data_IF_734364065223
#
_entry.id   IF_734364065223
#
_cell.length_a   1.000
_cell.length_b   1.000
_cell.length_c   1.000
_cell.angle_alpha   90.00
_cell.angle_beta   90.00
_cell.angle_gamma   90.00
#
_symmetry.space_group_name_H-M   'P 1'
#
loop_
_entity.id
_entity.type
_entity.pdbx_description
1 polymer ?
#
# COMPACT_ATOMS: atom_id res chain seq x y z
N UNK A 1 -78.79 68.18 -23.78
CA UNK A 1 -80.01 67.60 -23.42
C UNK A 1 -79.56 66.04 -23.35
N UNK A 2 -80.20 66.15 -21.56
CA UNK A 2 -81.02 64.68 -20.88
C UNK A 2 -80.27 63.87 -20.92
N UNK A 3 -79.54 63.38 -20.18
CA UNK A 3 -80.13 62.43 -19.08
C UNK A 3 -79.56 60.91 -19.92
N UNK A 4 -78.86 60.08 -18.82
CA UNK A 4 -79.38 58.98 -17.82
C UNK A 4 -78.36 58.42 -17.05
N UNK A 5 -78.32 57.88 -15.93
CA UNK A 5 -77.43 57.21 -15.01
C UNK A 5 -78.03 56.18 -14.90
N UNK A 6 -77.10 55.27 -14.65
CA UNK A 6 -77.42 53.86 -13.79
C UNK A 6 -76.30 52.88 -14.18
N UNK A 7 -75.21 52.28 -13.00
CA UNK A 7 -75.87 52.23 -11.91
C UNK A 7 -74.42 51.45 -11.44
N UNK A 8 -73.97 51.59 -10.32
CA UNK A 8 -72.95 50.93 -9.41
C UNK A 8 -72.84 49.35 -9.32
N UNK A 9 -72.66 48.75 -9.44
CA UNK A 9 -71.49 47.28 -8.60
C UNK A 9 -70.05 46.96 -8.76
N UNK A 10 -69.45 47.48 -7.57
CA UNK A 10 -68.61 47.03 -6.71
C UNK A 10 -68.02 45.39 -7.01
N UNK A 11 -67.57 44.94 -7.47
CA UNK A 11 -66.75 43.48 -7.47
C UNK A 11 -65.88 43.82 -6.68
N UNK A 12 -65.25 43.17 -5.74
CA UNK A 12 -63.83 42.66 -5.18
C UNK A 12 -63.42 41.57 -5.52
N UNK A 13 -62.38 41.70 -5.95
CA UNK A 13 -61.63 40.59 -6.54
C UNK A 13 -60.39 40.61 -5.39
N UNK A 14 -60.61 39.56 -4.33
CA UNK A 14 -59.45 38.78 -3.84
C UNK A 14 -58.34 38.47 -4.65
N UNK A 15 -57.31 38.63 -5.01
CA UNK A 15 -56.06 37.98 -5.00
C UNK A 15 -55.71 37.54 -4.04
N UNK A 16 -55.50 35.89 -3.99
CA UNK A 16 -55.21 35.28 -3.63
C UNK A 16 -53.63 34.98 -4.26
N UNK A 17 -52.87 34.97 -3.79
CA UNK A 17 -51.63 35.23 -4.00
C UNK A 17 -51.08 33.70 -3.25
N UNK A 18 -50.95 32.52 -4.24
CA UNK A 18 -50.71 31.51 -3.98
C UNK A 18 -49.10 31.27 -3.68
N UNK A 19 -48.43 31.27 -3.49
CA UNK A 19 -46.97 30.85 -2.95
C UNK A 19 -46.59 29.49 -3.80
N UNK A 20 -46.19 29.39 -4.77
CA UNK A 20 -45.12 28.01 -4.88
C UNK A 20 -44.54 28.41 -3.95
N UNK A 21 -43.70 27.37 -3.50
CA UNK A 21 -42.96 26.93 -2.66
C UNK A 21 -42.51 25.73 -3.72
N UNK A 22 -41.58 25.95 -4.47
CA UNK A 22 -41.01 25.16 -4.75
C UNK A 22 -39.83 24.83 -4.44
N UNK A 23 -40.12 23.55 -3.92
CA UNK A 23 -39.39 22.70 -2.87
C UNK A 23 -38.51 21.80 -4.00
N UNK A 24 -37.04 22.37 -3.43
CA UNK A 24 -35.95 21.62 -4.33
C UNK A 24 -36.22 20.06 -3.43
N UNK A 25 -36.93 19.17 -3.73
CA UNK A 25 -36.13 18.36 -3.43
C UNK A 25 -34.98 17.77 -4.20
N UNK A 26 -34.15 17.68 -3.39
CA UNK A 26 -32.74 17.30 -2.95
C UNK A 26 -33.24 15.66 -3.27
N UNK A 27 -33.24 15.17 -4.88
CA UNK A 27 -33.66 13.72 -4.60
C UNK A 27 -32.15 13.02 -4.47
N UNK A 28 -31.86 12.50 -3.70
CA UNK A 28 -30.77 11.66 -3.23
C UNK A 28 -30.59 10.70 -4.17
N UNK A 29 -29.54 10.84 -4.97
CA UNK A 29 -29.50 9.64 -5.85
C UNK A 29 -29.26 8.64 -5.82
N UNK A 30 -30.27 7.50 -5.79
CA UNK A 30 -30.23 6.10 -5.30
C UNK A 30 -28.72 5.31 -5.69
N UNK A 31 -28.53 5.40 -4.45
CA UNK A 31 -27.51 4.10 -4.42
C UNK A 31 -27.30 3.13 -5.14
N UNK A 32 -26.34 3.29 -5.78
CA UNK A 32 -26.14 2.21 -7.27
C UNK A 32 -26.31 0.83 -6.47
N UNK A 33 -27.14 0.54 -7.19
CA UNK A 33 -28.22 -0.96 -6.82
C UNK A 33 -27.09 -1.93 -7.39
N UNK A 34 -26.33 -1.80 -8.40
CA UNK A 34 -25.02 -2.14 -8.92
C UNK A 34 -23.77 -2.41 -8.45
N UNK A 35 -23.35 -1.54 -7.24
CA UNK A 35 -22.48 -2.07 -6.31
C UNK A 35 -21.43 -0.85 -6.97
N UNK A 36 -20.13 -0.62 -6.04
CA UNK A 36 -19.17 0.20 -6.89
C UNK A 36 -18.45 -0.02 -7.84
N UNK A 37 -17.56 0.39 -8.68
CA UNK A 37 -16.74 0.16 -9.59
C UNK A 37 -15.13 0.42 -8.66
N UNK A 38 -14.35 -0.05 -8.79
CA UNK A 38 -12.73 0.96 -8.38
C UNK A 38 -11.53 0.41 -9.44
N UNK A 39 -11.31 1.33 -9.99
CA UNK A 39 -9.98 1.57 -10.14
C UNK A 39 -8.76 1.13 -9.22
N UNK A 40 -7.78 0.46 -9.97
CA UNK A 40 -6.87 0.37 -9.76
C UNK A 40 -5.48 0.46 -10.47
N UNK A 41 -4.42 1.37 -10.16
CA UNK A 41 -2.92 1.70 -10.86
C UNK A 41 -2.31 1.09 -9.88
N UNK A 42 -1.36 -0.15 -10.50
CA UNK A 42 -0.14 -0.19 -9.61
C UNK A 42 0.93 -0.16 -10.83
N UNK A 43 1.90 0.88 -10.59
CA UNK A 43 3.20 1.01 -11.58
C UNK A 43 4.29 0.53 -11.77
N UNK A 44 4.42 -0.79 -11.24
CA UNK A 44 5.66 -1.48 -11.00
C UNK A 44 4.65 -3.05 -10.49
N UNK A 45 5.04 -4.12 -11.77
CA UNK A 45 5.05 -5.38 -11.92
C UNK A 45 5.43 -6.19 -11.36
N UNK A 46 5.35 -7.57 -11.33
CA UNK A 46 6.60 -8.82 -11.81
C UNK A 46 7.10 -8.77 -9.94
N UNK A 47 6.87 -8.41 -8.63
CA UNK A 47 7.08 -9.13 -7.94
C UNK A 47 6.01 -9.56 -6.77
N UNK A 48 5.73 -10.70 -5.81
CA UNK A 48 5.15 -11.12 -5.45
C UNK A 48 4.12 -10.23 -4.36
N UNK A 49 5.45 -9.13 -3.74
CA UNK A 49 4.46 -8.37 -3.08
C UNK A 49 3.24 -7.07 -3.80
N UNK A 50 3.27 -7.07 -4.68
CA UNK A 50 2.81 -6.20 -5.41
C UNK A 50 1.13 -7.16 -6.05
N UNK A 51 1.73 -7.84 -6.43
CA UNK A 51 0.95 -8.87 -6.75
C UNK A 51 -0.39 -9.32 -5.63
N UNK A 52 0.26 -9.64 -4.32
CA UNK A 52 -0.59 -10.27 -3.12
C UNK A 52 -1.49 -8.86 -2.73
N UNK A 53 -0.62 -6.85 -3.12
CA UNK A 53 -1.90 -5.89 -2.54
C UNK A 53 -2.84 -5.81 -3.98
N UNK A 54 -2.60 -6.23 -4.84
CA UNK A 54 -3.92 -6.26 -5.65
C UNK A 54 -4.78 -7.53 -5.70
N UNK A 55 -4.44 -8.48 -5.11
CA UNK A 55 -5.33 -10.08 -4.41
C UNK A 55 -5.79 -9.58 -3.47
N UNK A 56 -5.33 -8.77 -2.44
CA UNK A 56 -5.76 -8.05 -1.39
C UNK A 56 -7.02 -7.13 -1.18
N UNK A 57 -6.90 -6.21 -2.70
CA UNK A 57 -7.73 -5.61 -2.75
C UNK A 57 -9.44 -6.30 -3.77
N UNK A 58 -8.57 -7.07 -4.29
CA UNK A 58 -10.30 -7.86 -4.77
C UNK A 58 -10.54 -9.13 -4.19
N UNK A 59 -10.01 -9.44 -2.95
CA UNK A 59 -10.09 -10.41 -1.66
C UNK A 59 -11.66 -9.35 -1.21
N UNK A 60 -10.74 -8.25 -0.46
CA UNK A 60 -11.66 -7.51 0.25
C UNK A 60 -12.53 -6.88 -0.58
N UNK A 61 -12.87 -6.42 -1.66
CA UNK A 61 -13.46 -6.23 -2.39
C UNK A 61 -14.75 -7.21 -2.55
N UNK A 62 -14.31 -8.60 -2.88
CA UNK A 62 -15.72 -9.24 -3.21
C UNK A 62 -16.33 -9.80 -1.94
N UNK A 63 -15.70 -9.89 -0.57
CA UNK A 63 -16.34 -9.57 0.88
C UNK A 63 -17.14 -8.62 0.96
N UNK A 64 -16.77 -7.40 0.52
CA UNK A 64 -17.46 -6.04 1.21
C UNK A 64 -19.18 -5.95 0.64
N UNK A 65 -19.10 -6.92 -0.74
CA UNK A 65 -20.26 -6.88 -1.25
C UNK A 65 -21.10 -5.62 -1.65
N UNK A 66 -20.30 -4.40 -1.77
CA UNK A 66 -20.58 -3.67 -2.01
C UNK A 66 -20.07 -2.95 -3.10
N UNK A 67 -18.50 -4.16 -3.78
CA UNK A 67 -18.46 -3.39 -4.77
C UNK A 67 -18.52 -4.63 -5.73
N UNK A 68 -18.86 -3.91 -6.97
CA UNK A 68 -19.46 -4.58 -8.14
C UNK A 68 -18.01 -5.22 -9.14
N UNK A 69 -16.88 -4.31 -9.08
CA UNK A 69 -15.82 -4.45 -10.04
C UNK A 69 -14.94 -3.60 -9.65
N UNK A 70 -13.72 -4.26 -10.08
CA UNK A 70 -12.48 -3.95 -9.86
C UNK A 70 -11.47 -4.32 -11.25
N UNK A 71 -11.27 -3.13 -12.03
CA UNK A 71 -10.58 -2.61 -12.84
C UNK A 71 -9.18 -2.18 -12.50
N UNK A 72 -8.23 -3.45 -13.14
CA UNK A 72 -6.64 -3.22 -13.04
C UNK A 72 -6.05 -3.00 -13.96
N UNK A 73 -5.19 -2.17 -13.40
CA UNK A 73 -3.57 -1.37 -14.07
C UNK A 73 -2.60 -1.68 -13.54
N UNK A 74 -1.96 -2.95 -13.96
CA UNK A 74 -0.75 -3.38 -13.08
C UNK A 74 0.40 -3.27 -14.38
N UNK A 75 1.30 -2.90 -14.35
CA UNK A 75 2.13 -2.83 -15.43
C UNK A 75 3.53 -1.75 -14.90
N UNK A 76 4.62 -2.38 -15.26
CA UNK A 76 5.77 -1.43 -14.93
C UNK A 76 5.39 -0.07 -16.02
N UNK A 77 5.16 1.03 -15.29
CA UNK A 77 5.56 2.25 -16.30
C UNK A 77 6.11 3.24 -15.15
N UNK A 78 5.91 4.76 -15.67
CA UNK A 78 6.60 5.94 -14.86
C UNK A 78 5.34 6.69 -14.51
N UNK A 79 5.27 7.79 -14.39
CA UNK A 79 4.15 8.22 -13.97
C UNK A 79 3.34 8.88 -14.07
N UNK A 80 4.10 9.41 -16.60
CA UNK A 80 2.88 9.52 -17.46
C UNK A 80 1.77 8.54 -17.18
N UNK A 81 2.59 7.09 -17.20
CA UNK A 81 1.72 5.95 -18.03
C UNK A 81 0.85 5.85 -17.02
N UNK A 82 0.70 6.09 -15.41
CA UNK A 82 0.23 6.14 -14.22
C UNK A 82 -0.90 7.17 -14.31
N UNK A 83 -0.66 8.20 -14.94
CA UNK A 83 -1.84 9.15 -15.50
C UNK A 83 -2.49 9.21 -16.29
N UNK A 84 -2.23 8.17 -17.05
CA UNK A 84 -2.75 7.78 -18.52
C UNK A 84 -4.32 6.66 -17.93
N UNK A 85 -3.55 5.56 -16.98
CA UNK A 85 -4.51 4.94 -16.42
C UNK A 85 -5.54 5.65 -15.55
N UNK A 86 -4.98 6.71 -14.68
CA UNK A 86 -5.77 7.05 -14.00
C UNK A 86 -7.20 8.05 -14.65
N UNK A 87 -6.92 8.85 -15.94
CA UNK A 87 -7.80 9.14 -17.12
C UNK A 87 -8.63 8.17 -17.92
N UNK A 88 -8.23 7.19 -18.48
CA UNK A 88 -8.82 5.78 -18.49
C UNK A 88 -9.69 5.58 -17.31
N UNK A 89 -9.53 5.52 -15.93
CA UNK A 89 -10.49 4.87 -15.04
C UNK A 89 -11.49 6.34 -15.13
N UNK A 90 -11.26 7.77 -14.87
CA UNK A 90 -12.21 8.82 -15.16
C UNK A 90 -13.44 8.74 -16.27
N UNK A 91 -13.21 8.09 -17.52
CA UNK A 91 -13.46 7.80 -18.56
C UNK A 91 -14.39 6.93 -18.12
N UNK A 92 -14.22 5.69 -17.79
CA UNK A 92 -14.77 4.60 -17.22
C UNK A 92 -15.91 4.76 -16.39
N UNK A 93 -15.83 5.98 -16.24
CA UNK A 93 -16.49 6.51 -14.26
C UNK A 93 -16.42 5.38 -13.56
N UNK A 94 -15.89 5.52 -13.01
CA UNK A 94 -15.14 4.38 -11.45
C UNK A 94 -15.81 5.39 -10.51
N UNK A 95 -15.88 4.33 -9.08
CA UNK A 95 -15.89 5.35 -8.15
C UNK A 95 -15.15 6.22 -7.01
N UNK A 96 -13.88 5.08 -7.38
CA UNK A 96 -12.63 5.43 -6.45
C UNK A 96 -11.84 4.55 -7.18
N UNK A 97 -10.61 5.62 -7.04
CA UNK A 97 -9.08 4.65 -7.84
C UNK A 97 -8.29 4.71 -6.67
N UNK A 98 -7.53 3.03 -6.16
CA UNK A 98 -6.52 3.19 -5.17
C UNK A 98 -5.50 2.70 -6.44
N UNK A 99 -4.15 3.76 -5.96
CA UNK A 99 -2.96 3.78 -6.64
C UNK A 99 -2.05 3.35 -5.69
N UNK A 100 -0.79 2.88 -6.09
CA UNK A 100 0.16 2.64 -5.52
C UNK A 100 1.14 3.44 -6.39
N UNK A 101 1.70 4.72 -5.85
CA UNK A 101 2.20 5.64 -6.48
C UNK A 101 3.64 5.45 -7.20
N UNK A 102 4.43 5.36 -8.23
CA UNK A 102 5.63 5.53 -8.63
C UNK A 102 6.44 6.70 -8.04
N UNK A 103 5.51 8.00 -8.42
CA UNK A 103 6.13 9.22 -7.81
C UNK A 103 4.61 9.84 -7.15
N UNK A 104 4.95 10.79 -5.98
CA UNK A 104 4.28 11.33 -4.75
C UNK A 104 3.80 12.94 -5.85
N UNK A 105 4.63 13.75 -6.45
CA UNK A 105 4.45 14.57 -6.87
C UNK A 105 3.78 14.61 -8.40
N UNK A 106 4.38 14.08 -9.47
CA UNK A 106 4.21 14.23 -10.96
C UNK A 106 2.69 13.86 -11.37
N UNK A 107 2.42 12.64 -10.18
CA UNK A 107 0.94 11.69 -10.87
C UNK A 107 -0.39 12.76 -10.23
N UNK A 108 -0.32 13.86 -9.53
CA UNK A 108 -1.09 14.91 -8.89
C UNK A 108 -2.08 15.35 -9.89
N UNK A 109 -1.66 16.03 -10.69
CA UNK A 109 -2.42 16.53 -11.76
C UNK A 109 -3.60 15.45 -12.14
N UNK A 110 -3.53 14.18 -12.36
CA UNK A 110 -4.30 13.18 -12.90
C UNK A 110 -5.48 12.66 -11.48
N UNK A 111 -4.47 12.64 -10.34
CA UNK A 111 -5.02 12.81 -9.12
C UNK A 111 -6.61 13.66 -9.13
N UNK A 112 -6.01 14.91 -8.93
CA UNK A 112 -6.70 16.01 -9.07
C UNK A 112 -8.21 16.13 -10.59
N UNK A 113 -7.80 15.35 -11.07
CA UNK A 113 -8.56 15.56 -12.64
C UNK A 113 -9.59 14.48 -12.22
N UNK A 114 -9.53 13.13 -11.37
CA UNK A 114 -10.77 12.44 -11.02
C UNK A 114 -10.83 12.37 -9.77
N UNK A 115 -10.49 13.73 -8.68
CA UNK A 115 -11.29 13.75 -7.80
C UNK A 115 -11.94 15.34 -8.05
N UNK A 116 -11.96 16.35 -8.78
CA UNK A 116 -12.73 17.04 -9.32
C UNK A 116 -13.97 16.63 -10.34
N UNK A 117 -13.91 15.09 -10.88
CA UNK A 117 -14.91 14.37 -11.38
C UNK A 117 -15.51 13.52 -9.96
N UNK A 118 -15.26 13.95 -9.39
CA UNK A 118 -16.14 13.12 -7.99
C UNK A 118 -16.18 12.18 -7.08
N UNK A 119 -14.43 11.41 -8.06
CA UNK A 119 -14.19 10.20 -7.74
C UNK A 119 -12.85 9.94 -6.50
N UNK A 120 -13.24 9.28 -5.52
CA UNK A 120 -12.32 9.09 -4.23
C UNK A 120 -11.06 8.34 -4.87
N UNK A 121 -10.13 9.28 -4.20
CA UNK A 121 -8.69 8.38 -4.55
C UNK A 121 -7.95 7.92 -3.52
N UNK A 122 -7.33 7.02 -3.53
CA UNK A 122 -6.74 6.44 -2.48
C UNK A 122 -5.29 6.17 -2.68
N UNK A 123 -4.38 6.39 -2.47
CA UNK A 123 -3.27 5.86 -2.95
C UNK A 123 -2.74 5.05 -1.02
N UNK A 124 -2.25 3.74 -1.78
CA UNK A 124 -1.78 3.18 -0.80
C UNK A 124 -0.01 2.34 -1.04
N UNK A 125 0.74 2.38 -0.16
CA UNK A 125 2.17 2.06 0.52
C UNK A 125 2.65 3.47 0.50
N UNK A 126 2.91 3.66 -1.05
CA UNK A 126 3.61 5.34 -1.03
C UNK A 126 2.36 6.42 -0.94
N UNK A 127 2.78 7.82 -0.21
CA UNK A 127 1.98 8.59 -0.21
C UNK A 127 2.21 9.35 -1.60
N UNK A 128 0.71 10.34 -1.43
CA UNK A 128 0.70 11.70 -2.74
C UNK A 128 0.45 12.65 -2.10
N UNK A 129 1.19 13.87 -2.96
CA UNK A 129 0.74 15.00 -2.54
C UNK A 129 -0.27 15.79 -2.89
N UNK A 130 -1.07 15.08 -3.68
CA UNK A 130 -2.93 15.34 -3.74
C UNK A 130 -3.40 15.89 -3.13
N UNK A 131 -4.03 17.33 -2.92
CA UNK A 131 -5.19 17.38 -1.73
C UNK A 131 -6.15 16.70 -1.86
N UNK A 132 -6.78 15.68 -0.72
CA UNK A 132 -7.59 15.32 -1.23
C UNK A 132 -8.20 13.87 -1.01
N UNK A 133 -6.79 13.64 -1.82
CA UNK A 133 -6.30 12.29 -1.55
C UNK A 133 -6.77 11.55 -0.33
N UNK A 134 -6.95 10.11 -0.31
CA UNK A 134 -6.88 9.40 1.13
C UNK A 134 -5.50 8.63 1.23
N UNK A 135 -4.36 8.61 2.22
CA UNK A 135 -3.43 7.67 1.62
C UNK A 135 -3.54 6.60 3.10
N UNK A 136 -3.14 5.21 2.78
CA UNK A 136 -3.32 4.31 3.57
C UNK A 136 -2.04 3.60 3.36
N UNK A 137 -1.06 3.55 4.25
CA UNK A 137 0.57 3.46 4.06
C UNK A 137 0.83 2.57 5.01
N UNK A 138 1.69 1.68 5.29
CA UNK A 138 2.56 1.43 6.01
C UNK A 138 3.88 2.44 6.20
N UNK A 139 3.70 2.87 7.57
CA UNK A 139 4.79 3.78 8.04
C UNK A 139 6.12 3.46 7.75
N UNK A 140 6.66 4.20 6.36
CA UNK A 140 7.81 3.77 5.68
C UNK A 140 8.82 4.26 6.51
N UNK A 141 8.64 5.98 6.77
CA UNK A 141 9.67 6.50 7.89
C UNK A 141 9.97 5.20 9.12
N UNK A 142 9.34 5.01 9.88
CA UNK A 142 9.06 3.96 10.78
C UNK A 142 9.85 2.69 10.54
N UNK A 143 9.16 2.07 9.39
CA UNK A 143 9.97 1.32 8.73
C UNK A 143 11.61 1.11 8.71
N UNK A 144 12.08 2.22 7.82
CA UNK A 144 13.15 2.40 8.02
C UNK A 144 13.77 2.38 9.22
N UNK A 145 13.75 3.69 10.35
CA UNK A 145 14.34 3.61 11.88
C UNK A 145 14.21 2.40 12.43
N UNK A 146 12.95 1.50 12.86
CA UNK A 146 12.89 0.15 13.29
C UNK A 146 13.64 -0.75 13.04
N UNK A 147 14.18 -0.96 11.44
CA UNK A 147 14.81 -1.79 10.60
C UNK A 147 16.37 -1.23 11.57
N UNK A 148 16.84 0.00 11.58
CA UNK A 148 18.13 0.79 11.44
C UNK A 148 18.40 0.30 13.01
N UNK A 149 17.43 0.83 14.11
CA UNK A 149 17.69 0.93 15.17
C UNK A 149 17.67 -0.58 16.16
N UNK A 150 17.06 -1.46 15.65
CA UNK A 150 17.36 -2.85 15.71
C UNK A 150 19.12 -4.01 15.11
N UNK A 151 19.01 -3.43 13.90
CA UNK A 151 20.36 -3.51 13.35
C UNK A 151 21.65 -2.96 14.44
N UNK A 152 21.24 -1.95 14.86
CA UNK A 152 22.50 -1.07 15.65
C UNK A 152 22.67 -1.82 17.09
N UNK A 153 21.07 -2.30 17.75
CA UNK A 153 21.24 -3.18 18.46
C UNK A 153 22.18 -4.61 18.53
N UNK A 154 21.82 -5.50 17.41
CA UNK A 154 22.25 -6.61 16.74
C UNK A 154 24.14 -6.30 16.68
N UNK A 155 24.41 -5.13 16.32
CA UNK A 155 25.54 -4.61 15.67
C UNK A 155 26.49 -4.50 17.06
N UNK A 156 25.94 -4.33 18.27
CA UNK A 156 26.38 -3.55 19.42
C UNK A 156 26.96 -2.34 19.46
N UNK A 157 26.00 -1.47 18.27
CA UNK A 157 26.14 -0.22 18.04
C UNK A 157 27.67 0.16 17.51
N UNK A 158 28.07 -0.48 16.94
CA UNK A 158 29.40 -0.50 15.94
C UNK A 158 29.71 -1.14 14.73
N UNK A 159 30.78 -0.84 13.97
CA UNK A 159 30.99 -1.40 12.40
C UNK A 159 30.42 -0.67 11.46
N UNK A 160 30.56 -1.45 9.93
CA UNK A 160 30.55 -1.48 9.01
C UNK A 160 29.50 -1.68 8.59
N UNK A 161 28.17 -1.10 7.41
CA UNK A 161 26.93 -1.54 7.38
C UNK A 161 27.28 -1.27 5.76
N UNK A 162 26.51 -2.73 4.91
CA UNK A 162 26.16 -2.88 3.42
C UNK A 162 24.55 -2.06 3.39
N UNK A 163 23.91 -1.36 2.82
CA UNK A 163 22.83 -0.54 3.06
C UNK A 163 22.30 -0.84 1.57
N UNK A 164 21.10 -1.72 1.64
CA UNK A 164 20.81 -1.81 0.02
C UNK A 164 19.26 -1.62 -0.18
N UNK A 165 18.96 -0.30 -0.79
CA UNK A 165 17.87 0.30 -0.89
C UNK A 165 16.75 -0.15 -2.23
N UNK A 166 15.61 0.34 -2.17
CA UNK A 166 14.82 -0.25 -3.24
C UNK A 166 14.95 0.67 -4.19
N UNK A 167 13.94 1.48 -4.70
CA UNK A 167 14.11 2.08 -6.32
C UNK A 167 14.36 3.57 -5.66
N UNK A 168 15.41 4.52 -6.58
CA UNK A 168 15.62 5.67 -6.27
C UNK A 168 14.49 6.37 -6.80
N UNK A 169 14.10 7.44 -5.89
CA UNK A 169 13.40 8.84 -5.74
C UNK A 169 11.94 7.58 -5.82
N UNK A 170 11.34 6.52 -5.37
CA UNK A 170 10.65 5.97 -4.88
C UNK A 170 9.90 6.67 -3.88
N UNK A 171 8.89 6.96 -3.87
CA UNK A 171 8.52 7.42 -2.26
C UNK A 171 8.58 6.66 -0.91
N UNK A 172 8.26 5.52 -0.92
CA UNK A 172 8.39 4.36 -0.02
C UNK A 172 9.79 4.56 0.68
N UNK A 173 10.61 4.43 -0.79
CA UNK A 173 12.30 4.14 -0.37
C UNK A 173 12.67 5.39 0.01
N UNK A 174 12.49 6.40 -0.23
CA UNK A 174 12.63 7.88 0.43
C UNK A 174 12.53 8.10 1.72
N UNK A 175 11.30 7.55 1.92
CA UNK A 175 10.72 7.54 3.78
C UNK A 175 11.32 6.42 4.79
N UNK A 176 12.03 5.26 3.73
CA UNK A 176 12.88 4.11 4.75
C UNK A 176 14.43 4.68 5.08
N UNK A 177 15.03 5.58 4.04
CA UNK A 177 15.90 6.38 3.84
C UNK A 177 16.01 7.42 5.29
N UNK A 178 15.11 8.02 4.84
CA UNK A 178 15.17 9.38 5.83
C UNK A 178 14.87 8.36 7.32
N UNK A 179 13.91 7.68 7.62
CA UNK A 179 14.39 7.02 8.91
C UNK A 179 15.30 6.24 9.04
N UNK A 180 15.38 5.29 8.36
CA UNK A 180 17.50 4.93 8.40
C UNK A 180 18.53 5.47 8.71
N UNK A 181 18.35 7.24 8.10
CA UNK A 181 19.61 7.98 8.83
C UNK A 181 18.93 8.76 9.50
N UNK A 182 17.90 9.12 10.16
CA UNK A 182 17.64 9.26 11.57
C UNK A 182 18.48 8.38 12.91
N UNK A 183 18.22 7.53 12.26
CA UNK A 183 18.59 6.58 13.15
C UNK A 183 20.22 6.46 13.33
N UNK A 184 20.81 6.50 12.04
CA UNK A 184 22.07 5.86 11.88
C UNK A 184 23.01 7.44 12.28
N UNK A 185 22.38 8.73 12.37
CA UNK A 185 23.25 9.56 12.76
C UNK A 185 23.70 9.43 14.57
N UNK A 186 22.70 8.97 15.03
CA UNK A 186 22.59 8.57 16.79
C UNK A 186 24.14 7.69 16.92
N UNK A 187 24.31 7.14 16.17
CA UNK A 187 25.34 5.77 16.57
C UNK A 187 26.83 6.16 15.57
N UNK A 188 27.75 7.09 16.04
CA UNK A 188 28.91 7.55 15.31
C UNK A 188 29.61 6.14 14.85
N UNK A 189 29.42 5.11 15.71
CA UNK A 189 30.48 4.22 15.59
C UNK A 189 30.08 3.36 14.38
N UNK A 190 29.08 3.44 14.05
CA UNK A 190 28.23 2.61 13.03
C UNK A 190 28.41 3.31 11.66
N UNK A 191 28.79 2.59 10.57
CA UNK A 191 29.39 3.86 9.12
C UNK A 191 28.43 2.86 8.02
N UNK A 192 27.79 3.85 7.15
CA UNK A 192 27.10 3.44 5.81
C UNK A 192 28.26 2.96 5.12
N UNK A 193 28.81 1.92 5.27
CA UNK A 193 30.64 1.94 3.92
C UNK A 193 30.06 1.75 2.22
N UNK A 194 29.06 1.06 2.33
CA UNK A 194 28.49 1.05 0.85
C UNK A 194 26.83 1.34 0.85
N UNK A 195 26.91 1.69 -0.13
CA UNK A 195 25.07 1.97 -0.61
C UNK A 195 24.61 1.43 -1.94
N UNK A 196 23.95 1.11 -2.33
CA UNK A 196 23.18 0.24 -3.42
C UNK A 196 21.69 0.60 -3.79
N UNK A 197 21.21 0.45 -4.82
CA UNK A 197 19.71 0.34 -5.28
C UNK A 197 19.65 -0.95 -6.02
N UNK A 198 18.84 -1.81 -5.71
CA UNK A 198 18.43 -2.82 -5.70
C UNK A 198 17.01 -3.01 -6.68
N UNK A 199 16.48 -2.05 -7.09
CA UNK A 199 15.47 -1.84 -7.33
C UNK A 199 14.28 -2.19 -6.90
N UNK A 200 14.14 -2.84 -5.72
CA UNK A 200 13.57 -4.19 -5.61
C UNK A 200 13.56 -5.71 -6.37
N UNK A 201 14.85 -6.34 -7.47
CA UNK A 201 14.55 -6.91 -8.12
C UNK A 201 15.53 -7.73 -7.26
N UNK A 202 14.82 -9.08 -6.90
CA UNK A 202 15.34 -10.15 -6.32
C UNK A 202 16.44 -10.54 -6.93
N UNK A 203 16.74 -10.93 -8.28
CA UNK A 203 18.28 -11.51 -8.88
C UNK A 203 18.98 -10.49 -8.67
N UNK A 204 19.05 -9.17 -9.07
CA UNK A 204 19.71 -7.67 -9.10
C UNK A 204 20.58 -7.78 -7.73
N UNK A 205 19.25 -7.75 -6.15
CA UNK A 205 20.04 -7.80 -5.10
C UNK A 205 20.79 -9.07 -4.45
N UNK A 206 20.16 -9.74 -5.24
CA UNK A 206 21.13 -11.24 -4.83
C UNK A 206 22.41 -11.27 -5.25
N UNK A 207 22.59 -10.77 -6.98
CA UNK A 207 24.30 -10.52 -7.36
C UNK A 207 25.12 -9.15 -6.99
N UNK A 208 24.28 -8.40 -6.38
CA UNK A 208 24.82 -7.17 -5.33
C UNK A 208 25.10 -7.67 -4.11
N UNK A 209 24.87 -8.59 -3.45
CA UNK A 209 24.92 -9.15 -1.99
C UNK A 209 26.18 -10.00 -2.34
N UNK A 210 26.24 -11.11 -3.52
CA UNK A 210 27.54 -11.69 -4.08
C UNK A 210 28.60 -11.02 -4.49
N UNK A 211 28.45 -10.19 -4.96
CA UNK A 211 29.79 -9.01 -5.40
C UNK A 211 30.27 -8.20 -3.98
N UNK A 212 29.43 -7.93 -2.93
CA UNK A 212 29.92 -7.07 -2.06
C UNK A 212 30.58 -7.61 -0.86
N UNK A 213 29.80 -8.80 -0.54
CA UNK A 213 29.44 -10.02 0.70
C UNK A 213 31.09 -10.49 1.10
N UNK A 214 32.03 -9.64 1.82
CA UNK A 214 33.38 -9.92 1.29
C UNK A 214 33.89 -10.52 3.04
N UNK A 215 34.53 -11.74 3.95
CA UNK A 215 34.98 -11.84 5.14
C UNK A 215 35.63 -10.28 5.66
N UNK A 216 34.66 -10.15 6.76
CA UNK A 216 35.51 -8.72 7.47
C UNK A 216 34.89 -7.40 6.73
N UNK A 217 34.20 -7.42 5.73
CA UNK A 217 33.92 -6.12 5.60
C UNK A 217 32.83 -5.56 6.17
N UNK A 218 32.31 -6.05 6.44
CA UNK A 218 30.47 -5.24 6.91
C UNK A 218 30.21 -6.39 8.22
N UNK A 219 29.81 -5.60 8.70
CA UNK A 219 29.07 -6.21 10.34
C UNK A 219 27.57 -6.28 10.16
N UNK A 220 27.00 -5.49 9.47
CA UNK A 220 25.77 -5.90 9.62
C UNK A 220 25.41 -5.28 7.67
N UNK A 221 23.95 -5.71 7.55
CA UNK A 221 23.29 -5.28 6.02
C UNK A 221 21.89 -5.02 6.73
N UNK A 222 21.25 -3.65 5.51
CA UNK A 222 20.18 -3.23 5.91
C UNK A 222 19.78 -3.83 4.45
N UNK A 223 18.44 -4.24 4.76
CA UNK A 223 17.81 -3.96 3.04
C UNK A 223 16.29 -3.83 3.07
N UNK A 224 15.95 -2.84 1.78
CA UNK A 224 14.66 -2.47 2.07
C UNK A 224 13.82 -3.72 1.22
N UNK A 225 13.67 -4.93 1.47
CA UNK A 225 12.76 -6.21 1.90
C UNK A 225 13.54 -7.20 0.18
N UNK A 226 14.91 -6.37 -0.02
CA UNK A 226 16.00 -7.60 -0.85
C UNK A 226 16.30 -8.65 0.37
N UNK A 227 16.08 -9.52 1.24
CA UNK A 227 16.36 -9.83 2.65
C UNK A 227 16.86 -11.70 2.00
N UNK A 228 15.96 -12.57 1.66
CA UNK A 228 16.75 -14.08 1.51
C UNK A 228 17.61 -14.69 0.13
N UNK A 229 18.18 -13.64 -0.84
CA UNK A 229 19.26 -13.63 -1.46
C UNK A 229 20.46 -13.04 -0.91
N UNK A 230 20.20 -12.45 0.20
CA UNK A 230 21.07 -11.63 0.86
C UNK A 230 21.86 -12.55 1.98
N UNK A 231 20.39 -13.46 3.10
CA UNK A 231 21.36 -14.56 3.22
C UNK A 231 21.69 -15.60 2.81
N UNK A 232 21.53 -16.10 1.43
CA UNK A 232 22.52 -17.08 0.19
C UNK A 232 23.50 -16.73 -0.27
N UNK A 233 23.87 -15.32 -0.36
CA UNK A 233 25.23 -14.79 -0.50
C UNK A 233 25.95 -14.79 1.33
N UNK A 234 25.33 -14.97 1.77
CA UNK A 234 26.64 -15.28 3.15
C UNK A 234 26.31 -16.21 3.56
N UNK A 235 25.81 -17.36 2.83
CA UNK A 235 26.24 -19.02 3.15
C UNK A 235 27.31 -19.30 2.13
N UNK A 236 27.53 -18.32 1.01
CA UNK A 236 28.40 -18.77 0.10
C UNK A 236 29.98 -17.79 0.11
N UNK A 237 29.74 -16.72 0.50
CA UNK A 237 30.73 -15.77 0.64
C UNK A 237 31.37 -15.43 1.71
N UNK A 238 30.87 -15.87 2.86
CA UNK A 238 31.20 -15.57 4.16
C UNK A 238 31.27 -16.92 4.94
N UNK A 239 31.37 -18.08 3.90
CA UNK A 239 31.37 -19.62 4.64
C UNK A 239 30.56 -19.88 5.71
N UNK A 240 29.23 -19.27 5.63
CA UNK A 240 28.22 -19.55 6.79
C UNK A 240 28.30 -19.09 8.07
N UNK A 241 29.18 -17.83 8.18
CA UNK A 241 29.26 -16.85 8.88
C UNK A 241 28.23 -16.30 8.69
N UNK A 242 27.26 -15.85 9.29
CA UNK A 242 26.25 -14.55 9.64
C UNK A 242 26.72 -13.90 9.95
N UNK A 243 25.82 -12.20 9.53
CA UNK A 243 25.95 -11.14 10.32
C UNK A 243 24.47 -10.74 10.14
N UNK A 244 24.20 -9.63 11.20
CA UNK A 244 22.70 -9.28 11.28
C UNK A 244 22.66 -8.48 10.14
N UNK A 245 20.87 -9.10 9.50
CA UNK A 245 20.14 -8.67 8.63
C UNK A 245 19.60 -8.10 8.67
N UNK A 246 18.68 -6.46 7.97
CA UNK A 246 17.61 -6.51 8.36
C UNK A 246 16.70 -6.61 6.56
N UNK A 247 15.27 -7.18 6.62
CA UNK A 247 14.52 -7.90 5.60
C UNK A 247 12.95 -7.26 6.30
N UNK A 248 12.03 -7.58 4.79
CA UNK A 248 10.65 -7.47 4.84
C UNK A 248 10.31 -8.77 5.65
N UNK A 249 9.12 -9.03 5.87
CA UNK A 249 7.99 -9.75 6.09
C UNK A 249 7.96 -11.13 5.02
N UNK A 250 8.67 -11.04 4.11
CA UNK A 250 9.24 -12.27 3.35
C UNK A 250 9.40 -13.60 3.43
N UNK A 251 8.68 -14.96 2.83
CA UNK A 251 8.40 -16.15 3.53
C UNK A 251 9.60 -16.58 3.80
N UNK A 252 10.20 -16.86 3.09
CA UNK A 252 11.68 -17.33 2.55
C UNK A 252 12.71 -16.22 3.60
N UNK A 253 12.68 -15.38 3.78
CA UNK A 253 13.30 -14.66 5.25
C UNK A 253 12.85 -15.35 6.13
N UNK A 254 11.75 -15.45 6.64
CA UNK A 254 11.23 -15.79 7.84
C UNK A 254 11.35 -17.16 8.09
N UNK A 255 11.81 -18.05 6.66
CA UNK A 255 12.21 -19.69 6.95
C UNK A 255 13.17 -19.53 7.14
N UNK A 256 14.44 -18.74 7.04
CA UNK A 256 15.92 -18.89 7.25
C UNK A 256 16.54 -18.25 8.35
N UNK A 257 14.98 -16.73 9.08
CA UNK A 257 15.47 -16.45 10.25
C UNK A 257 14.99 -17.65 11.29
N UNK A 258 13.96 -18.48 11.30
CA UNK A 258 13.72 -19.57 11.91
C UNK A 258 15.02 -20.34 11.94
N UNK A 259 15.22 -21.05 11.31
CA UNK A 259 16.10 -22.10 10.88
C UNK A 259 17.80 -21.55 11.05
N UNK A 260 18.32 -20.80 10.59
CA UNK A 260 19.51 -20.10 10.93
C UNK A 260 19.74 -19.45 12.23
N UNK A 261 18.54 -20.09 13.04
CA UNK A 261 18.74 -19.22 14.39
C UNK A 261 20.17 -19.49 15.14
N UNK A 262 19.70 -21.28 15.57
CA UNK A 262 20.78 -21.97 15.98
C UNK A 262 21.70 -21.97 15.48
N UNK A 263 22.41 -21.26 14.28
CA UNK A 263 23.22 -20.91 13.65
C UNK A 263 24.47 -19.63 13.97
N UNK A 264 23.91 -18.91 14.57
CA UNK A 264 24.25 -17.53 14.68
C UNK A 264 23.66 -16.33 14.10
N UNK A 265 22.45 -16.34 13.13
CA UNK A 265 21.88 -15.90 12.43
C UNK A 265 21.06 -14.76 13.15
N UNK A 266 20.83 -14.04 13.37
CA UNK A 266 20.06 -12.68 13.64
C UNK A 266 19.20 -11.78 12.28
N UNK A 267 18.70 -12.52 11.98
CA UNK A 267 17.38 -11.93 10.88
C UNK A 267 16.12 -11.07 11.49
N UNK A 268 16.15 -9.89 10.92
CA UNK A 268 15.85 -8.77 11.64
C UNK A 268 14.38 -8.39 10.45
N UNK A 269 13.24 -8.80 10.99
CA UNK A 269 12.07 -9.06 9.72
C UNK A 269 11.13 -7.66 10.34
N UNK A 270 10.88 -6.66 9.87
CA UNK A 270 10.83 -5.53 9.55
C UNK A 270 9.08 -5.79 8.65
N UNK A 271 7.84 -5.89 9.36
CA UNK A 271 6.48 -5.66 8.99
C UNK A 271 6.05 -5.12 7.71
N UNK A 272 6.08 -4.78 6.51
CA UNK A 272 5.18 -4.53 5.62
C UNK A 272 3.93 -4.82 4.74
N UNK A 273 3.05 -5.47 5.35
CA UNK A 273 1.91 -6.11 4.79
C UNK A 273 1.59 -5.31 3.32
N UNK A 274 1.72 -6.77 2.48
CA UNK A 274 1.29 -6.26 0.98
C UNK A 274 -0.53 -6.00 1.28
N UNK A 275 -0.74 -6.74 1.75
CA UNK A 275 -2.28 -6.33 2.03
C UNK A 275 -2.77 -4.98 2.57
N UNK A 276 -2.01 -4.10 2.84
CA UNK A 276 -2.33 -2.89 2.81
C UNK A 276 -3.23 -2.42 1.68
N UNK A 277 -3.42 -2.88 0.80
CA UNK A 277 -4.18 -2.85 -0.78
C UNK A 277 -6.00 -3.52 -0.05
N UNK A 278 -5.80 -4.07 0.35
CA UNK A 278 -6.94 -4.62 0.76
C UNK A 278 -7.70 -3.42 2.18
N UNK A 279 -6.69 -2.61 3.26
CA UNK A 279 -6.79 -1.86 3.65
C UNK A 279 -7.60 -0.59 3.10
N UNK A 280 -6.55 -0.09 2.25
CA UNK A 280 -6.89 0.55 0.91
C UNK A 280 -8.53 0.69 0.04
N UNK A 281 -8.57 -0.58 0.13
CA UNK A 281 -10.39 -1.09 -0.61
C UNK A 281 -11.25 -0.72 0.73
N UNK A 282 -10.70 -0.80 1.69
CA UNK A 282 -12.13 -0.75 2.93
C UNK A 282 -11.65 0.79 2.90
N UNK A 283 -10.88 1.76 3.07
CA UNK A 283 -10.84 3.22 3.07
C UNK A 283 -11.48 3.41 1.73
N UNK A 284 -11.41 3.10 0.64
CA UNK A 284 -12.59 3.64 -0.28
C UNK A 284 -13.50 3.26 -0.09
N UNK A 285 -14.39 2.32 0.39
CA UNK A 285 -15.29 1.86 0.96
C UNK A 285 -16.36 3.07 1.67
N UNK A 286 -15.37 3.28 2.86
CA UNK A 286 -16.18 3.94 3.83
C UNK A 286 -15.86 5.11 3.07
N UNK A 287 -14.89 5.94 2.51
CA UNK A 287 -15.04 7.26 1.78
C UNK A 287 -16.64 7.45 1.21
N UNK A 288 -16.44 6.29 -0.15
CA UNK A 288 -17.78 6.72 -0.47
C UNK A 288 -19.02 6.33 0.35
N UNK A 289 -18.91 6.25 1.64
CA UNK A 289 -20.15 5.98 2.25
C UNK A 289 -20.32 7.37 3.66
N UNK A 290 -19.45 7.97 3.00
CA UNK A 290 -19.14 9.57 4.24
C UNK A 290 -18.66 8.99 5.37
N UNK A 291 -18.39 7.57 5.77
CA UNK A 291 -17.69 7.00 6.87
C UNK A 291 -15.86 7.23 7.47
N UNK A 292 -15.17 7.53 5.96
CA UNK A 292 -14.20 7.81 6.47
C UNK A 292 -14.03 9.44 7.52
N UNK A 293 -13.32 8.82 8.40
CA UNK A 293 -12.74 10.00 9.84
C UNK A 293 -11.61 10.65 9.53
N UNK A 294 -10.60 10.56 8.42
CA UNK A 294 -9.38 10.44 8.60
C UNK A 294 -8.66 10.66 7.05
N UNK A 295 -7.75 11.58 6.77
CA UNK A 295 -7.52 11.41 5.61
C UNK A 295 -5.80 10.49 5.74
N UNK A 296 -5.31 10.25 6.50
CA UNK A 296 -4.12 9.70 6.69
C UNK A 296 -4.67 8.10 7.68
N UNK A 297 -4.20 7.22 7.14
CA UNK A 297 -3.88 6.09 7.96
C UNK A 297 -2.50 4.91 7.77
N UNK A 298 -1.76 5.62 8.31
CA UNK A 298 -0.44 5.21 8.61
C UNK A 298 -0.12 3.83 9.60
N UNK A 299 0.21 2.20 9.10
CA UNK A 299 0.44 1.76 10.30
C UNK A 299 1.65 1.17 10.55
N UNK A 300 2.26 1.42 11.60
CA UNK A 300 3.24 1.44 12.60
C UNK A 300 4.36 -0.45 12.16
N UNK A 301 4.61 0.02 11.38
CA UNK A 301 5.93 -1.75 11.19
C UNK A 301 6.15 -2.53 12.94
N UNK A 302 6.05 -3.70 12.59
CA UNK A 302 6.92 -4.26 14.20
C UNK A 302 8.38 -4.58 14.01
N UNK A 303 8.85 -4.74 14.36
CA UNK A 303 10.60 -5.31 14.05
C UNK A 303 10.46 -6.64 15.04
N UNK A 304 10.92 -7.64 14.44
CA UNK A 304 11.11 -8.95 15.15
C UNK A 304 12.50 -9.78 14.63
N UNK A 305 12.34 -10.70 15.67
CA UNK A 305 13.95 -11.27 15.69
C UNK A 305 13.56 -12.80 16.30
N UNK A 306 13.87 -14.14 15.67
CA UNK A 306 13.49 -15.07 16.51
C UNK A 306 13.37 -15.12 17.95
N UNK A 307 14.52 -14.68 18.30
CA UNK A 307 14.78 -14.90 19.60
C UNK A 307 14.07 -14.46 20.73
N UNK A 308 13.35 -13.33 20.44
CA UNK A 308 12.57 -12.51 20.92
C UNK A 308 10.69 -12.53 20.19
N UNK A 309 10.47 -13.30 19.02
CA UNK A 309 9.36 -13.21 18.72
C UNK A 309 9.00 -14.19 17.94
N UNK A 310 9.59 -15.47 18.40
CA UNK A 310 9.32 -16.72 18.01
C UNK A 310 7.96 -17.40 17.53
N UNK A 311 6.82 -16.77 18.26
CA UNK A 311 5.45 -17.08 17.77
C UNK A 311 4.71 -15.96 16.66
N UNK A 312 5.72 -15.19 16.24
CA UNK A 312 5.06 -13.74 15.72
C UNK A 312 5.48 -14.76 14.18
N UNK A 313 7.36 -15.13 13.95
CA UNK A 313 7.15 -15.74 12.68
C UNK A 313 6.93 -16.95 12.10
N UNK A 314 7.09 -18.22 13.53
CA UNK A 314 6.19 -19.51 13.26
C UNK A 314 4.76 -19.01 12.52
N UNK A 315 3.96 -18.11 12.93
CA UNK A 315 2.26 -17.47 12.63
C UNK A 315 2.70 -17.27 11.65
N UNK A 316 3.41 -16.65 11.03
CA UNK A 316 3.77 -16.02 9.82
C UNK A 316 4.20 -16.35 8.35
N UNK A 317 4.80 -17.57 9.04
CA UNK A 317 5.38 -18.40 7.97
C UNK A 317 4.64 -19.65 7.31
N UNK A 318 4.43 -19.31 5.68
CA UNK A 318 3.35 -20.11 5.06
C UNK A 318 3.91 -21.59 4.32
N UNK A 319 4.11 -22.29 4.91
CA UNK A 319 4.77 -23.72 4.25
C UNK A 319 4.09 -23.95 2.90
N UNK A 320 4.79 -24.05 1.45
CA UNK A 320 4.42 -23.96 -0.18
C UNK A 320 4.12 -23.08 -0.69
N UNK A 321 4.14 -21.97 -0.18
CA UNK A 321 4.36 -20.40 -0.64
C UNK A 321 5.72 -19.85 -0.95
N UNK A 322 5.88 -19.26 -2.07
CA UNK A 322 6.59 -18.58 -2.81
C UNK A 322 7.56 -17.83 -2.00
N UNK A 323 8.99 -17.88 -2.26
CA UNK A 323 10.08 -17.22 -1.10
C UNK A 323 9.77 -15.80 -1.16
N UNK A 324 9.09 -15.37 -2.40
CA UNK A 324 8.95 -13.88 -2.00
C UNK A 324 7.74 -13.33 -1.39
N UNK A 325 6.69 -14.36 -1.34
CA UNK A 325 5.05 -14.32 -0.54
C UNK A 325 5.50 -12.88 0.49
N UNK A 326 4.56 -11.69 0.44
CA UNK A 326 4.71 -11.43 1.68
C UNK A 326 3.97 -11.60 2.75
N UNK A 327 4.38 -12.12 3.63
CA UNK A 327 3.11 -13.51 5.06
C UNK A 327 3.09 -12.60 5.82
N UNK A 328 2.60 -11.16 6.01
CA UNK A 328 1.72 -10.41 6.97
C UNK A 328 0.34 -10.49 6.41
N UNK A 329 -0.39 -11.39 6.47
CA UNK A 329 -2.15 -11.81 5.25
C UNK A 329 -2.83 -10.73 6.14
N UNK A 330 -2.84 -10.41 6.94
CA UNK A 330 -3.87 -9.41 7.66
C UNK A 330 -3.44 -8.31 8.68
N UNK A 331 -4.20 -7.31 8.39
CA UNK A 331 -4.10 -6.12 9.06
C UNK A 331 -6.06 -5.69 9.98
N UNK A 332 -6.04 -5.99 11.35
CA UNK A 332 -6.31 -5.70 11.73
C UNK A 332 -7.11 -4.67 11.79
N UNK A 333 -8.70 -4.87 12.00
CA UNK A 333 -9.55 -3.47 11.54
C UNK A 333 -9.68 -3.59 10.70
N UNK A 334 -9.07 -3.67 9.60
CA UNK A 334 -9.29 -3.60 7.80
C UNK A 334 -9.40 -4.47 7.06
N UNK A 335 -8.68 -5.63 7.23
CA UNK A 335 -9.10 -6.61 6.03
C UNK A 335 -9.58 -7.76 6.71
N UNK A 336 -10.65 -8.63 6.06
CA UNK A 336 -11.75 -9.59 6.55
C UNK A 336 -11.02 -10.83 5.86
N UNK A 337 -10.84 -10.83 4.83
CA UNK A 337 -10.56 -12.07 4.27
C UNK A 337 -9.68 -13.41 4.89
N UNK A 338 -9.59 -14.41 4.75
CA UNK A 338 -8.87 -15.44 5.19
C UNK A 338 -7.16 -15.70 4.01
N UNK A 339 -6.35 -16.15 4.59
CA UNK A 339 -5.35 -16.49 3.53
C UNK A 339 -5.60 -16.97 2.34
N UNK A 340 -6.50 -18.03 2.67
CA UNK A 340 -7.41 -19.00 1.23
C UNK A 340 -8.20 -18.08 0.26
N UNK A 341 -8.46 -17.16 1.10
CA UNK A 341 -9.30 -16.00 -0.12
C UNK A 341 -8.23 -14.97 -0.95
N UNK A 342 -7.68 -14.33 -0.41
CA UNK A 342 -6.36 -13.60 -0.20
C UNK A 342 -5.72 -14.83 -2.25
N UNK A 343 -5.45 -15.77 -1.60
CA UNK A 343 -4.72 -17.02 -2.55
C UNK A 343 -5.04 -16.94 -3.81
N UNK A 344 -6.59 -16.54 -3.87
CA UNK A 344 -7.53 -17.07 -4.67
C UNK A 344 -7.70 -15.64 -5.98
N UNK A 345 -7.32 -14.93 -5.58
CA UNK A 345 -6.99 -13.32 -6.08
C UNK A 345 -8.06 -12.94 -7.05
N UNK A 346 -9.53 -13.20 -6.90
CA UNK A 346 -10.54 -13.28 -7.36
C UNK A 346 -11.24 -11.52 -6.95
N UNK A 347 -11.37 -11.13 -8.24
CA UNK A 347 -12.13 -9.88 -8.10
C UNK A 347 -14.02 -10.02 -7.72
N UNK A 348 -14.95 -9.25 -7.69
CA UNK A 348 -15.82 -10.02 -7.88
C UNK A 348 -16.62 -10.18 -8.94
N UNK A 349 -16.28 -9.57 -10.12
CA UNK A 349 -17.13 -9.74 -11.48
C UNK A 349 -16.39 -11.08 -12.09
N UNK A 350 -15.23 -11.41 -11.38
CA UNK A 350 -14.54 -13.15 -11.64
C UNK A 350 -15.75 -14.35 -11.64
N UNK A 351 -16.07 -14.62 -12.18
CA UNK A 351 -16.68 -16.06 -12.41
C UNK A 351 -16.50 -17.22 -11.15
N UNK A 352 -17.09 -17.53 -10.71
CA UNK A 352 -16.61 -18.79 -10.02
C UNK A 352 -16.34 -20.17 -11.01
N UNK A 353 -16.00 -19.87 -12.13
CA UNK A 353 -15.80 -20.82 -13.18
C UNK A 353 -14.91 -21.99 -12.00
N UNK A 354 -14.63 -23.06 -12.24
CA UNK A 354 -14.26 -24.24 -11.55
C UNK A 354 -12.57 -23.64 -11.55
N UNK A 355 -12.34 -24.25 -10.45
CA UNK A 355 -11.02 -24.71 -10.05
C UNK A 355 -10.36 -24.93 -10.96
N UNK A 356 -8.87 -24.34 -12.03
CA UNK A 356 -8.09 -24.73 -12.50
C UNK A 356 -6.98 -25.26 -11.27
N UNK A 357 -6.96 -26.55 -11.55
CA UNK A 357 -5.78 -26.70 -10.27
C UNK A 357 -4.33 -26.51 -10.61
#
# INVERSE_FOLDING_TARGET
>A
MTLRRKGLRKIFAVLSASALLFGLSVQAVPANAAGYVIGVSNGWAGNSWRETMVCAIKAEATLSKKVSSVLVASRNTDAAGQSADVRKFISQKVNAIIINPGDKDAINPALEEAMAAGIKVIAVDGPVSAKGAYIVSNDQRAYGAAGAEALAKAMKYKGNVLYMRGIDGHPADTLRHEGFTSVMKKYKNMKVTKEVFTNWDWAKGGELAKQLLQPGKFQGVWTSGIDYPVVEAMKTNLRGKYIPLVGADNNEFLRQTKELASKGFVGIVVSNPAVIGGAGLKVAVDALEGKATKNEYLLNPAAWTYAKNKKDIDSSYFVGQEATFSSAVRIPGYTTFTPAQLFRCKAPQDSDDGARG
#
